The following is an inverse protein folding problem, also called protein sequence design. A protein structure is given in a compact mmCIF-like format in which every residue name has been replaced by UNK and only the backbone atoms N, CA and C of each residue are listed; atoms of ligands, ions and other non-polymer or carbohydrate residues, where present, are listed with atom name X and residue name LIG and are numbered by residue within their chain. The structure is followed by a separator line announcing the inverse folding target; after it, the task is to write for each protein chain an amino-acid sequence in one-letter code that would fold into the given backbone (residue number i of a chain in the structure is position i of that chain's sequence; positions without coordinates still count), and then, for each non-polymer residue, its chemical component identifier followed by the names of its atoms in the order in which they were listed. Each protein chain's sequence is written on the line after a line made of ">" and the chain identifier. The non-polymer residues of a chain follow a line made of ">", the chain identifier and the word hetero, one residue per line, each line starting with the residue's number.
data_IF_253342668796
#
_entry.id   IF_253342668796
#
_cell.length_a   1.000
_cell.length_b   1.000
_cell.length_c   1.000
_cell.angle_alpha   90.00
_cell.angle_beta   90.00
_cell.angle_gamma   90.00
#
_symmetry.space_group_name_H-M   'P 1'
#
loop_
_entity.id
_entity.type
_entity.pdbx_description
1 polymer ?
#
# COMPACT_ATOMS: atom_id res chain seq x y z
N UNK A 1 -11.93 8.14 9.14
CA UNK A 1 -10.96 8.35 8.16
C UNK A 1 -9.98 7.64 6.74
N UNK A 2 -10.88 6.34 6.81
CA UNK A 2 -10.33 5.39 5.94
C UNK A 2 -11.49 5.42 4.61
N UNK A 3 -11.48 6.49 4.08
CA UNK A 3 -13.16 6.67 2.84
C UNK A 3 -11.92 6.59 1.86
N UNK A 4 -12.48 6.06 0.82
CA UNK A 4 -11.80 5.93 -0.55
C UNK A 4 -10.31 6.02 -0.63
N UNK A 5 -9.35 6.37 -1.65
CA UNK A 5 -7.90 6.50 -1.88
C UNK A 5 -7.53 6.95 0.06
N UNK A 6 -7.14 6.53 0.64
CA UNK A 6 -6.56 6.93 1.85
C UNK A 6 -4.51 6.61 2.22
N UNK A 7 -4.24 7.02 3.21
CA UNK A 7 -3.15 6.24 3.62
C UNK A 7 -3.44 6.07 5.48
N UNK A 8 -2.82 5.27 5.73
CA UNK A 8 -2.77 4.68 7.16
C UNK A 8 -1.33 5.12 7.50
N UNK A 9 -1.54 5.59 9.00
CA UNK A 9 -0.06 5.45 9.69
C UNK A 9 -0.02 5.13 10.74
N UNK A 10 0.86 4.40 11.29
CA UNK A 10 1.38 3.83 12.31
C UNK A 10 0.03 3.54 13.68
N UNK A 11 -0.26 4.45 14.10
CA UNK A 11 -1.02 4.84 15.31
C UNK A 11 -2.41 4.21 15.16
N UNK A 12 -2.79 3.60 14.16
CA UNK A 12 -4.07 2.67 13.56
C UNK A 12 -4.10 1.91 13.84
N UNK A 13 -2.91 1.02 14.41
CA UNK A 13 -2.91 -0.30 15.21
C UNK A 13 -1.61 -0.05 16.13
N UNK A 14 -0.91 0.74 16.36
CA UNK A 14 0.28 0.24 17.36
C UNK A 14 -0.58 1.57 18.19
N UNK A 15 -0.71 1.14 19.17
CA UNK A 15 -0.47 2.12 20.49
C UNK A 15 0.62 2.82 20.94
N UNK A 16 0.33 4.50 20.65
CA UNK A 16 1.57 5.24 20.90
C UNK A 16 2.41 5.15 19.43
N UNK A 17 1.90 4.64 18.39
CA UNK A 17 2.60 4.89 17.09
C UNK A 17 2.54 5.88 16.53
N UNK A 18 3.09 6.97 15.69
CA UNK A 18 3.35 7.64 15.00
C UNK A 18 1.55 8.31 14.15
N UNK A 19 1.21 9.17 14.23
CA UNK A 19 0.21 9.83 13.75
C UNK A 19 0.50 10.20 12.33
N UNK A 20 -0.46 10.35 11.65
CA UNK A 20 -0.86 11.07 10.15
C UNK A 20 -0.22 12.11 10.35
N UNK A 21 0.10 12.73 10.85
CA UNK A 21 0.35 14.25 10.83
C UNK A 21 2.06 14.26 11.13
N UNK A 22 2.51 12.91 11.26
CA UNK A 22 3.80 12.63 11.81
C UNK A 22 4.69 11.95 11.11
N UNK A 23 4.52 11.58 9.51
CA UNK A 23 4.54 10.61 8.22
C UNK A 23 5.44 12.23 8.05
N UNK A 24 7.23 11.67 7.53
CA UNK A 24 7.80 12.52 7.14
C UNK A 24 7.47 12.24 5.32
N UNK A 25 7.21 13.23 4.95
CA UNK A 25 6.78 14.06 3.61
C UNK A 25 7.81 13.34 2.52
N UNK A 26 9.06 12.87 3.12
CA UNK A 26 9.83 12.14 1.91
C UNK A 26 9.38 10.68 1.66
N UNK A 27 8.63 10.45 2.71
CA UNK A 27 8.31 9.30 2.47
C UNK A 27 6.67 8.88 2.07
N UNK A 28 6.20 10.01 1.30
CA UNK A 28 4.72 10.33 0.43
C UNK A 28 5.38 11.11 -0.71
N UNK A 29 6.19 11.32 -1.05
CA UNK A 29 6.52 11.47 -2.52
C UNK A 29 8.22 10.72 -2.65
N UNK A 30 8.46 10.29 -4.22
CA UNK A 30 9.33 10.13 -4.73
C UNK A 30 9.53 8.60 -5.47
N UNK A 31 10.69 8.11 -5.80
CA UNK A 31 10.42 6.76 -6.78
C UNK A 31 9.91 5.70 -5.90
N UNK A 32 9.18 5.28 -6.78
CA UNK A 32 8.23 3.98 -6.33
C UNK A 32 8.64 3.10 -7.50
N UNK A 33 8.48 1.70 -6.62
CA UNK A 33 8.13 0.10 -7.55
C UNK A 33 7.18 -0.10 -7.77
N UNK A 34 6.22 -0.65 -8.70
CA UNK A 34 5.34 -0.92 -9.49
C UNK A 34 5.60 -2.54 -9.74
N UNK A 35 4.36 -3.07 -9.33
CA UNK A 35 4.25 -4.80 -8.98
C UNK A 35 2.66 -5.25 -9.47
N UNK A 36 2.57 -5.37 -10.87
CA UNK A 36 1.56 -5.78 -11.47
C UNK A 36 1.52 -7.42 -11.16
N UNK A 37 0.70 -7.81 -9.93
CA UNK A 37 -0.25 -9.11 -9.94
C UNK A 37 -1.07 -9.03 -10.75
N UNK A 38 -1.28 -9.43 -12.13
CA UNK A 38 -2.77 -9.41 -13.02
C UNK A 38 -3.24 -10.25 -12.35
N UNK A 39 -5.21 -9.72 -12.58
CA UNK A 39 -6.17 -10.16 -11.97
C UNK A 39 -6.22 -11.16 -11.07
N UNK A 40 -5.78 -10.86 -10.06
CA UNK A 40 -5.96 -11.50 -8.87
C UNK A 40 -7.47 -12.21 -8.46
N UNK A 41 -7.68 -13.45 -7.70
CA UNK A 41 -8.99 -13.80 -7.63
C UNK A 41 -9.40 -13.57 -6.52
N UNK A 42 -10.67 -13.45 -6.26
CA UNK A 42 -11.12 -13.30 -4.60
C UNK A 42 -10.26 -14.34 -3.50
N UNK A 43 -10.06 -13.48 -2.58
CA UNK A 43 -9.34 -14.13 -1.32
C UNK A 43 -8.05 -14.49 -1.84
N UNK A 44 -7.96 -14.16 -3.22
CA UNK A 44 -6.19 -14.76 -3.37
C UNK A 44 -5.18 -14.40 -2.30
N UNK A 45 -4.17 -14.83 -1.71
CA UNK A 45 -3.41 -14.00 -0.81
C UNK A 45 -1.95 -14.46 -1.38
N UNK A 46 -1.42 -12.92 -1.06
CA UNK A 46 0.13 -12.81 -2.19
C UNK A 46 0.85 -13.17 -1.34
N UNK A 47 1.89 -13.94 -1.36
CA UNK A 47 2.77 -14.46 -0.51
C UNK A 47 4.18 -14.11 -0.78
N UNK A 48 5.04 -14.42 -0.13
CA UNK A 48 6.52 -13.62 -0.29
C UNK A 48 7.25 -14.10 -1.63
N UNK A 49 7.01 -15.09 -2.17
CA UNK A 49 7.51 -15.72 -2.80
C UNK A 49 6.93 -14.87 -4.79
N UNK A 50 5.93 -14.52 -4.24
CA UNK A 50 5.35 -14.00 -5.57
C UNK A 50 5.59 -12.32 -6.14
N UNK A 51 6.82 -11.83 -4.97
CA UNK A 51 7.31 -10.40 -4.34
C UNK A 51 8.94 -10.74 -5.02
N UNK A 52 9.40 -11.76 -4.89
CA UNK A 52 10.97 -12.26 -4.56
C UNK A 52 11.38 -11.75 -5.60
N UNK A 53 10.73 -11.67 -6.55
CA UNK A 53 11.59 -11.20 -8.45
C UNK A 53 12.00 -9.89 -8.12
N UNK A 54 11.25 -8.92 -7.46
CA UNK A 54 11.51 -7.68 -6.96
C UNK A 54 12.15 -6.92 -6.13
N UNK A 55 12.79 -8.34 -5.66
CA UNK A 55 13.73 -7.87 -4.52
C UNK A 55 14.33 -6.71 -4.61
N UNK A 56 15.39 -6.64 -5.80
CA UNK A 56 16.64 -5.89 -6.18
C UNK A 56 16.08 -4.48 -6.42
N UNK A 57 14.89 -4.58 -6.59
CA UNK A 57 13.91 -3.54 -7.16
C UNK A 57 13.54 -2.53 -6.20
N UNK A 58 13.19 -3.38 -5.18
CA UNK A 58 12.75 -2.87 -3.68
C UNK A 58 13.23 -2.35 -3.19
N UNK A 59 14.70 -2.90 -3.19
CA UNK A 59 15.62 -2.20 -2.24
C UNK A 59 16.61 -1.05 -2.71
N UNK A 60 16.50 -0.67 -4.05
CA UNK A 60 16.26 0.69 -4.51
C UNK A 60 15.29 1.51 -4.38
N UNK A 61 14.61 1.06 -4.35
CA UNK A 61 13.41 1.95 -4.35
C UNK A 61 12.40 1.15 -2.84
N UNK A 62 12.12 2.52 -1.74
CA UNK A 62 11.61 2.29 -0.67
C UNK A 62 9.88 2.10 -0.60
N UNK A 63 9.68 2.90 -1.86
CA UNK A 63 8.13 3.15 -2.10
C UNK A 63 6.99 1.70 -3.14
N UNK A 64 6.78 1.11 -2.34
CA UNK A 64 5.80 0.38 -3.64
C UNK A 64 4.56 0.22 -3.89
N UNK A 65 4.12 -0.15 -4.88
CA UNK A 65 2.62 -0.22 -5.09
C UNK A 65 1.73 -1.64 -6.19
N UNK A 66 0.92 -2.37 -5.07
CA UNK A 66 0.62 -3.41 -5.68
C UNK A 66 -0.33 -3.30 -6.33
N UNK A 67 -0.76 -3.80 -7.68
CA UNK A 67 -2.10 -3.40 -8.32
C UNK A 67 -2.36 -5.60 -8.52
N UNK A 68 -3.50 -5.52 -7.74
CA UNK A 68 -4.12 -6.92 -7.92
C UNK A 68 -5.05 -6.78 -9.18
N UNK A 69 -5.46 -5.52 -9.68
CA UNK A 69 -6.47 -5.40 -10.26
C UNK A 69 -8.09 -5.22 -9.49
N UNK A 70 -8.15 -5.31 -8.65
CA UNK A 70 -9.44 -5.81 -7.67
C UNK A 70 -10.25 -3.84 -7.81
N UNK A 71 -9.86 -3.07 -7.94
CA UNK A 71 -9.98 -1.91 -7.91
C UNK A 71 -11.48 -1.85 -9.10
N UNK A 72 -11.15 -2.79 -10.18
CA UNK A 72 -12.62 -2.69 -11.17
C UNK A 72 -13.72 -3.51 -10.83
N UNK A 73 -13.64 -4.15 -9.50
CA UNK A 73 -14.62 -4.88 -8.96
C UNK A 73 -15.39 -3.44 -7.66
N UNK A 74 -15.03 -1.77 -7.83
CA UNK A 74 -15.98 -1.00 -7.00
C UNK A 74 -17.46 -1.28 -7.44
N UNK A 75 -18.00 -0.78 -6.54
CA UNK A 75 -19.25 -0.79 -6.22
C UNK A 75 -20.55 -2.18 -6.13
N UNK A 76 -19.19 -2.75 -6.26
CA UNK A 76 -20.36 -4.44 -6.65
C UNK A 76 -20.15 -5.06 -4.76
N UNK A 77 -20.98 -5.66 -4.67
CA UNK A 77 -21.44 -6.18 -3.31
C UNK A 77 -20.06 -6.32 -2.49
N UNK A 78 -19.17 -7.49 -3.11
CA UNK A 78 -18.46 -8.46 -2.56
C UNK A 78 -17.26 -7.89 -2.96
N UNK A 79 -17.56 -6.04 -3.02
CA UNK A 79 -15.69 -5.88 -3.21
C UNK A 79 -14.65 -5.30 -1.57
N UNK A 80 -15.45 -5.31 -0.52
CA UNK A 80 -15.35 -5.39 0.84
C UNK A 80 -14.57 -6.36 1.64
N UNK A 81 -15.27 -8.07 1.08
CA UNK A 81 -15.62 -9.18 1.95
C UNK A 81 -14.10 -9.91 0.80
N UNK A 82 -14.05 -9.74 -0.45
CA UNK A 82 -13.46 -11.05 -0.99
C UNK A 82 -12.36 -10.47 -1.82
N UNK A 83 -11.63 -9.08 -1.00
CA UNK A 83 -10.30 -8.73 -1.64
C UNK A 83 -9.18 -9.89 -1.65
N UNK A 84 -8.02 -9.45 -2.61
CA UNK A 84 -6.75 -10.45 -2.30
C UNK A 84 -6.33 -9.72 -1.29
N UNK A 85 -5.38 -10.64 -0.82
CA UNK A 85 -4.62 -10.56 0.98
C UNK A 85 -3.51 -10.27 0.67
N UNK A 86 -2.51 -9.67 1.69
CA UNK A 86 -1.15 -9.72 1.40
C UNK A 86 -0.78 -10.58 2.74
N UNK A 87 -0.28 -11.69 2.36
CA UNK A 87 0.09 -11.90 3.86
C UNK A 87 1.53 -11.65 4.81
N UNK A 88 1.25 -12.37 6.29
CA UNK A 88 1.91 -11.94 7.25
C UNK A 88 3.97 -11.60 7.04
N UNK A 89 4.06 -13.05 6.02
CA UNK A 89 5.48 -13.42 5.53
C UNK A 89 5.49 -12.24 4.09
N UNK A 90 4.73 -11.91 3.37
CA UNK A 90 5.07 -10.81 2.20
C UNK A 90 5.20 -9.80 2.75
N UNK A 91 4.40 -9.06 3.98
CA UNK A 91 4.80 -8.14 4.89
C UNK A 91 6.27 -7.93 5.12
N UNK A 92 6.67 -8.71 6.16
CA UNK A 92 7.60 -9.24 6.60
C UNK A 92 9.22 -9.18 5.46
N UNK A 93 8.49 -9.85 4.55
CA UNK A 93 9.54 -9.51 3.11
C UNK A 93 9.67 -8.48 2.85
N UNK A 94 8.77 -7.33 2.42
CA UNK A 94 8.57 -6.02 2.19
C UNK A 94 9.51 -4.88 3.34
N UNK A 95 8.89 -5.30 4.51
CA UNK A 95 9.66 -4.22 5.55
C UNK A 95 11.35 -4.87 5.22
N UNK A 96 11.66 -6.26 5.46
CA UNK A 96 12.92 -6.37 4.66
C UNK A 96 13.45 -6.25 3.67
N UNK A 97 13.20 -5.65 2.74
CA UNK A 97 13.29 -4.87 1.83
C UNK A 97 13.81 -3.30 1.69
N UNK A 98 13.31 -2.86 2.88
CA UNK A 98 13.48 -1.61 3.17
C UNK A 98 12.45 -0.74 2.98
N UNK A 99 11.27 -1.27 2.29
CA UNK A 99 9.95 -0.46 2.06
C UNK A 99 9.54 0.30 3.30
N UNK A 100 9.04 1.27 3.20
CA UNK A 100 8.77 2.31 4.19
C UNK A 100 7.72 2.84 3.88
N UNK A 101 6.40 2.46 2.44
CA UNK A 101 5.38 3.32 1.89
C UNK A 101 4.99 1.87 1.39
N UNK A 102 3.72 1.33 1.24
CA UNK A 102 3.67 0.49 0.35
C UNK A 102 1.74 0.82 0.08
N UNK A 103 1.54 0.88 -1.24
CA UNK A 103 -0.13 1.23 -1.77
C UNK A 103 -0.71 -0.28 -2.31
N UNK A 104 -1.70 -0.17 -2.21
CA UNK A 104 -2.73 -1.18 -2.80
C UNK A 104 -4.06 -1.02 -3.44
N UNK A 105 -4.66 -1.50 -4.45
CA UNK A 105 -5.49 -1.68 -4.78
C UNK A 105 -6.85 -2.26 -4.44
N UNK A 106 -6.67 -2.94 -3.61
CA UNK A 106 -7.73 -3.25 -2.22
C UNK A 106 -8.14 -2.49 -1.32
N UNK A 107 -9.41 -2.79 -0.81
CA UNK A 107 -9.60 -1.95 0.27
C UNK A 107 -9.40 -1.93 1.45
N UNK A 108 -8.08 -3.07 1.65
CA UNK A 108 -7.23 -3.53 2.61
C UNK A 108 -6.30 -4.24 2.47
N UNK A 109 -5.00 -4.22 2.97
CA UNK A 109 -3.69 -5.26 3.13
C UNK A 109 -4.27 -6.38 3.71
N UNK A 110 -5.09 -6.96 4.06
CA UNK A 110 -5.61 -8.24 5.11
C UNK A 110 -6.80 -8.04 5.55
N UNK A 111 -7.40 -9.22 6.23
CA UNK A 111 -8.57 -8.85 7.02
C UNK A 111 -7.90 -9.78 8.38
N UNK A 112 -8.80 -9.72 9.59
CA UNK A 112 -8.35 -10.66 10.85
C UNK A 112 -7.88 -11.75 10.78
N UNK A 113 -6.56 -12.17 11.32
CA UNK A 113 -6.01 -11.50 12.34
C UNK A 113 -4.48 -10.06 12.20
N UNK A 114 -5.48 -9.50 10.96
CA UNK A 114 -4.20 -8.52 11.02
C UNK A 114 -2.15 -8.06 10.48
N UNK A 115 -2.12 -9.71 9.94
CA UNK A 115 -0.89 -9.95 10.62
C UNK A 115 -0.13 -9.18 9.74
N UNK A 116 -0.45 -8.47 8.30
CA UNK A 116 0.37 -7.71 7.43
C UNK A 116 -0.01 -6.06 7.70
N UNK A 117 -1.53 -5.58 8.33
CA UNK A 117 -1.11 -5.02 8.94
C UNK A 117 -0.41 -4.40 10.51
N UNK A 118 -0.37 -5.05 11.09
CA UNK A 118 0.69 -5.38 12.58
C UNK A 118 2.10 -5.30 11.97
N UNK A 119 2.69 -5.86 10.85
CA UNK A 119 4.12 -5.91 10.22
C UNK A 119 4.48 -4.67 10.13
N UNK A 120 3.63 -4.08 9.27
CA UNK A 120 3.80 -2.71 7.86
C UNK A 120 3.78 -1.90 9.76
N UNK A 121 2.62 -1.71 10.22
CA UNK A 121 3.16 -0.42 10.79
C UNK A 121 3.53 -0.72 12.17
N UNK A 122 3.80 -1.63 12.86
CA UNK A 122 5.02 -1.47 13.92
C UNK A 122 6.64 -1.57 13.28
N UNK A 123 6.63 -1.41 11.96
CA UNK A 123 8.33 -0.85 11.16
C UNK A 123 7.72 0.52 10.66
N UNK A 124 6.95 1.25 11.06
CA UNK A 124 6.73 2.63 10.75
C UNK A 124 6.48 2.33 8.96
N UNK A 125 5.85 1.72 8.43
CA UNK A 125 5.17 1.51 6.88
C UNK A 125 3.77 2.00 6.65
N UNK A 126 4.09 3.02 5.87
CA UNK A 126 2.57 3.52 5.53
C UNK A 126 2.00 2.86 4.47
N UNK A 127 0.72 3.07 4.51
CA UNK A 127 0.40 2.01 4.04
C UNK A 127 -1.55 3.50 2.82
N UNK A 128 -1.14 2.62 2.15
CA UNK A 128 -2.27 3.52 0.75
C UNK A 128 -3.40 2.52 0.53
N UNK A 129 -4.28 2.11 0.76
CA UNK A 129 -5.74 1.60 0.01
C UNK A 129 -6.45 2.59 -1.10
N UNK A 130 -7.35 1.47 -1.67
CA UNK A 130 -8.45 1.91 -2.31
C UNK A 130 -7.57 2.66 -3.54
N UNK A 131 -6.53 2.52 -4.16
CA UNK A 131 -6.18 2.82 -5.01
C UNK A 131 -6.63 2.48 -6.45
N UNK A 132 -6.57 3.14 -7.46
CA UNK A 132 -7.31 3.20 -8.84
C UNK A 132 -6.89 3.64 -9.96
N UNK A 133 -7.26 3.55 -10.86
CA UNK A 133 -6.76 3.71 -11.95
C UNK A 133 -5.45 3.43 -12.58
N UNK A 134 -4.69 2.08 -11.92
CA UNK A 134 -3.78 2.15 -12.00
C UNK A 134 -3.24 1.04 -13.57
N UNK A 135 -4.22 0.66 -14.28
CA UNK A 135 -3.60 0.29 -15.44
C UNK A 135 -3.57 1.33 -16.56
N UNK A 136 -2.97 2.74 -15.72
CA UNK A 136 -3.06 3.55 -16.76
C UNK A 136 -1.27 3.84 -16.28
N UNK A 137 -0.74 3.43 -15.94
CA UNK A 137 0.70 3.60 -15.42
C UNK A 137 1.15 2.27 -16.26
N UNK A 138 2.09 2.86 -17.36
CA UNK A 138 2.80 1.84 -17.96
C UNK A 138 4.42 1.50 -17.57
N UNK A 139 5.31 2.11 -16.74
CA UNK A 139 5.92 1.82 -16.42
C UNK A 139 6.25 1.11 -14.91
N UNK A 140 7.23 0.30 -14.65
CA UNK A 140 7.37 -0.66 -13.53
C UNK A 140 8.08 0.17 -12.35
N UNK A 141 8.65 1.74 -12.62
CA UNK A 141 8.90 2.99 -12.06
C UNK A 141 8.14 4.10 -12.23
N UNK A 142 7.67 4.47 -11.66
CA UNK A 142 7.61 6.02 -11.41
C UNK A 142 7.37 7.00 -10.49
N UNK A 143 7.32 8.14 -10.12
CA UNK A 143 7.57 9.03 -9.24
C UNK A 143 6.33 9.13 -8.66
N UNK A 144 6.07 8.35 -7.58
CA UNK A 144 4.59 8.54 -6.57
C UNK A 144 4.82 10.12 -5.67
N UNK A 145 3.40 10.10 -5.79
CA UNK A 145 3.08 11.54 -5.04
C UNK A 145 1.81 11.21 -4.29
N UNK A 146 1.93 11.16 -3.06
CA UNK A 146 0.69 10.73 -2.13
C UNK A 146 1.03 11.31 -0.77
N UNK A 147 0.74 12.49 -0.95
CA UNK A 147 0.52 13.51 0.55
C UNK A 147 -1.03 13.28 1.47
N UNK A 148 -0.57 12.88 2.65
CA UNK A 148 -1.78 13.07 3.73
C UNK A 148 -2.25 14.68 3.95
N UNK A 149 -3.09 14.66 4.45
CA UNK A 149 -3.99 15.63 4.90
C UNK A 149 -3.05 16.05 6.53
N UNK A 150 -2.61 16.98 6.71
CA UNK A 150 -2.10 17.47 8.00
C UNK A 150 -3.00 17.27 8.81
N UNK A 151 -3.60 16.36 9.46
CA UNK A 151 -4.52 16.21 10.53
C UNK A 151 -3.81 15.61 11.61
N UNK A 152 -3.96 16.35 12.59
CA UNK A 152 -3.48 15.90 13.90
C UNK A 152 -4.07 14.85 14.89
N UNK A 153 -2.88 14.13 15.44
CA UNK A 153 -3.42 12.92 16.17
C UNK A 153 -4.78 12.24 15.54
N UNK A 154 -4.26 11.78 13.80
CA UNK A 154 -5.02 11.22 14.09
C UNK A 154 -4.08 9.55 12.90
N UNK A 155 -4.89 8.74 13.03
CA UNK A 155 -4.42 7.48 12.50
C UNK A 155 -4.24 7.53 10.79
N UNK A 156 -5.17 7.95 10.05
CA UNK A 156 -5.19 8.00 8.91
C UNK A 156 -5.61 9.49 8.43
N UNK A 157 -5.52 9.79 6.88
CA UNK A 157 -6.22 10.69 6.21
C UNK A 157 -6.34 10.20 4.69
N UNK A 158 -6.76 10.60 3.73
CA UNK A 158 -7.75 10.91 2.68
C UNK A 158 -6.41 11.23 1.79
N UNK A 159 -6.16 11.01 0.55
CA UNK A 159 -5.04 11.00 -0.35
C UNK A 159 -5.40 11.13 -1.58
N UNK A 160 -4.54 12.04 -2.21
CA UNK A 160 -4.42 12.17 -4.01
C UNK A 160 -3.65 11.54 -4.18
N UNK A 161 -3.10 10.14 -4.53
CA UNK A 161 -2.19 9.71 -5.05
C UNK A 161 -1.62 10.12 -6.14
N UNK A 162 -1.14 10.34 -6.98
CA UNK A 162 -0.79 10.59 -8.05
C UNK A 162 1.07 9.73 -8.75
N UNK A 163 0.78 9.17 -9.72
CA UNK A 163 2.11 8.44 -10.43
C UNK A 163 2.34 9.69 -11.77
N UNK A 164 3.79 9.79 -11.79
CA UNK A 164 4.39 11.07 -12.63
C UNK A 164 5.38 9.98 -13.72
N UNK A 165 5.09 9.69 -14.40
CA UNK A 165 5.87 8.98 -15.74
C UNK A 165 6.88 9.86 -16.07
N UNK A 166 8.35 9.81 -15.93
CA UNK A 166 9.08 10.46 -16.89
C UNK A 166 9.39 9.93 -18.58
N UNK A 167 9.06 10.75 -19.67
CA UNK A 167 8.79 10.54 -20.94
C UNK A 167 10.30 10.39 -21.40
#
# INVERSE_FOLDING_TARGET
>A
MHCGTHMDAPFHFIPGGSTIDQIPLERCIGPCTFIRLKNCAPHQVIEAEDLEMHFDQLRQRPKVIIETGWYKNWARDNYFSDHPLISGNAAKFLVRCGVHLIGVDTPSVDINPFEAHLEFLSHNVAIIENLTNLERIHSDVFELIALPLKLTAREASPVRAIAVELA
#
